data_IF_889238566106
#
_entry.id   IF_889238566106
#
_cell.length_a   1.000
_cell.length_b   1.000
_cell.length_c   1.000
_cell.angle_alpha   90.00
_cell.angle_beta   90.00
_cell.angle_gamma   90.00
#
_symmetry.space_group_name_H-M   'P 1'
#
loop_
_entity.id
_entity.type
_entity.pdbx_description
1 polymer ?
#
# COMPACT_ATOMS: atom_id res chain seq x y z
N UNK A 1 28.50 -41.64 2.05
CA UNK A 1 29.23 -41.36 3.53
C UNK A 1 29.26 -39.72 2.64
N UNK A 2 28.55 -38.56 2.88
CA UNK A 2 28.89 -37.85 2.33
C UNK A 2 30.12 -36.58 3.22
N UNK A 3 31.14 -36.45 2.66
CA UNK A 3 32.85 -36.16 3.44
C UNK A 3 32.54 -34.52 3.58
N UNK A 4 33.09 -34.00 5.04
CA UNK A 4 33.12 -32.91 5.16
C UNK A 4 33.07 -31.53 4.46
N UNK A 5 32.17 -30.34 4.01
CA UNK A 5 32.26 -29.66 3.31
C UNK A 5 33.03 -28.15 4.24
N UNK A 6 33.49 -28.53 5.43
CA UNK A 6 34.28 -27.51 6.23
C UNK A 6 35.32 -27.38 6.42
N UNK A 7 36.31 -26.25 5.58
CA UNK A 7 37.52 -26.35 5.33
C UNK A 7 37.73 -25.64 6.35
N UNK A 8 38.90 -25.86 7.18
CA UNK A 8 39.33 -25.36 8.71
C UNK A 8 40.47 -23.90 7.84
N UNK A 9 39.66 -22.84 8.10
CA UNK A 9 40.35 -21.79 8.02
C UNK A 9 39.36 -20.48 6.89
N UNK A 10 37.92 -20.67 6.91
CA UNK A 10 37.01 -19.59 6.01
C UNK A 10 36.51 -18.87 7.63
N UNK A 11 36.98 -17.83 7.81
CA UNK A 11 36.06 -16.91 8.52
C UNK A 11 34.51 -16.61 8.56
N UNK A 12 34.76 -17.42 9.63
CA UNK A 12 32.98 -17.84 9.88
C UNK A 12 32.60 -16.02 9.94
N UNK A 13 31.92 -15.09 8.71
CA UNK A 13 31.27 -13.93 8.90
C UNK A 13 30.24 -13.53 9.86
N UNK A 14 30.15 -13.10 11.20
CA UNK A 14 29.43 -12.79 11.85
C UNK A 14 28.50 -12.14 11.00
N UNK A 15 28.62 -11.32 10.10
CA UNK A 15 27.90 -10.49 9.31
C UNK A 15 26.87 -11.60 8.43
N UNK A 16 26.69 -12.60 8.47
CA UNK A 16 25.63 -13.20 7.83
C UNK A 16 24.83 -13.43 9.01
N UNK A 17 25.25 -13.99 10.02
CA UNK A 17 24.27 -14.37 11.22
C UNK A 17 24.03 -12.96 11.84
N UNK A 18 24.15 -11.73 11.91
CA UNK A 18 23.64 -10.66 12.30
C UNK A 18 22.64 -10.09 11.09
N UNK A 19 22.84 -10.45 10.10
CA UNK A 19 21.70 -10.11 9.01
C UNK A 19 20.53 -11.18 9.00
N UNK A 20 21.22 -12.29 9.41
CA UNK A 20 19.88 -13.40 9.19
C UNK A 20 18.84 -13.11 10.66
N UNK A 21 19.77 -12.50 11.80
CA UNK A 21 18.91 -11.81 12.93
C UNK A 21 18.37 -10.89 12.84
N UNK A 22 18.73 -9.89 12.19
CA UNK A 22 17.95 -8.30 11.74
C UNK A 22 17.06 -8.67 11.02
N UNK A 23 17.04 -9.56 9.66
CA UNK A 23 15.75 -10.13 9.03
C UNK A 23 14.83 -10.98 9.82
N UNK A 24 15.04 -11.91 10.97
CA UNK A 24 13.96 -12.74 11.40
C UNK A 24 13.43 -11.32 12.51
N UNK A 25 13.98 -10.68 13.39
CA UNK A 25 13.41 -9.58 13.94
C UNK A 25 12.69 -8.78 13.18
N UNK A 26 13.08 -8.35 12.11
CA UNK A 26 12.14 -7.46 11.20
C UNK A 26 10.99 -8.21 10.60
N UNK A 27 11.08 -9.41 10.45
CA UNK A 27 9.62 -10.46 10.51
C UNK A 27 8.81 -10.35 11.06
N UNK A 28 9.21 -10.82 12.41
CA UNK A 28 8.15 -10.39 13.69
C UNK A 28 7.55 -9.53 14.14
N UNK A 29 8.35 -8.32 13.97
CA UNK A 29 8.19 -6.83 13.81
C UNK A 29 6.80 -6.32 12.83
N UNK A 30 7.20 -6.94 11.87
CA UNK A 30 6.07 -6.54 10.70
C UNK A 30 5.05 -7.12 10.83
N UNK A 31 5.00 -8.46 11.02
CA UNK A 31 3.38 -9.35 11.67
C UNK A 31 2.55 -8.54 13.23
N UNK A 32 3.48 -7.76 13.25
CA UNK A 32 2.42 -6.87 15.16
C UNK A 32 2.20 -5.79 14.40
N UNK A 33 3.51 -4.60 13.15
CA UNK A 33 2.91 -3.63 13.10
C UNK A 33 2.25 -2.89 11.69
N UNK A 34 2.68 -4.06 10.61
CA UNK A 34 1.84 -3.89 9.30
C UNK A 34 0.66 -3.91 8.81
N UNK A 35 -0.09 -2.94 8.74
CA UNK A 35 -1.56 -2.89 8.69
C UNK A 35 -2.39 -3.88 7.57
N UNK A 36 -1.58 -4.16 6.54
CA UNK A 36 -1.73 -5.15 5.98
C UNK A 36 -1.23 -6.95 6.16
N UNK A 37 -2.37 -7.49 6.47
CA UNK A 37 -1.67 -8.87 7.33
C UNK A 37 -1.47 -9.69 6.13
N UNK A 38 -1.51 -9.29 5.15
CA UNK A 38 -0.69 -10.29 3.77
C UNK A 38 0.67 -9.81 3.83
N UNK A 39 1.04 -8.93 3.62
CA UNK A 39 2.52 -8.21 3.77
C UNK A 39 3.06 -8.54 4.64
N UNK A 40 2.26 -8.79 5.89
CA UNK A 40 2.79 -9.07 7.27
C UNK A 40 3.31 -10.27 7.58
N UNK A 41 2.51 -11.12 6.64
CA UNK A 41 3.14 -12.42 6.33
C UNK A 41 3.58 -13.02 5.07
N UNK A 42 4.18 -12.06 4.69
CA UNK A 42 5.17 -12.08 3.37
C UNK A 42 4.56 -12.00 2.05
N UNK A 43 3.44 -12.15 1.96
CA UNK A 43 2.41 -12.06 0.88
C UNK A 43 2.21 -10.60 0.13
N UNK A 44 2.76 -10.29 -0.32
CA UNK A 44 2.77 -8.68 -0.49
C UNK A 44 1.82 -8.92 -1.80
N UNK A 45 1.50 -7.20 -2.40
CA UNK A 45 0.57 -7.04 -3.00
C UNK A 45 1.31 -7.39 -4.72
N UNK A 46 0.02 -7.77 -5.25
CA UNK A 46 0.60 -8.00 -7.00
C UNK A 46 1.59 -6.66 -7.53
N UNK A 47 2.65 -6.70 -8.06
CA UNK A 47 3.38 -6.01 -8.70
C UNK A 47 2.59 -5.00 -9.08
N UNK A 48 2.99 -3.68 -9.40
CA UNK A 48 2.89 -2.57 -10.65
C UNK A 48 3.62 -2.47 -12.03
N UNK A 49 2.82 -2.23 -13.03
CA UNK A 49 3.69 -2.16 -14.03
C UNK A 49 5.22 -1.98 -14.13
N UNK A 50 6.01 -2.03 -14.63
CA UNK A 50 7.25 -2.35 -14.66
C UNK A 50 7.55 -0.55 -15.00
N UNK A 51 7.18 -0.35 -15.72
CA UNK A 51 7.70 0.91 -17.05
C UNK A 51 5.89 1.79 -16.81
N UNK A 52 6.12 3.00 -17.24
CA UNK A 52 4.75 3.75 -17.67
C UNK A 52 4.51 4.69 -16.12
N UNK A 53 4.69 4.68 -14.90
CA UNK A 53 4.45 4.83 -13.91
C UNK A 53 5.90 5.42 -13.06
N UNK A 54 5.27 6.79 -12.92
CA UNK A 54 6.65 7.47 -12.31
C UNK A 54 6.96 7.07 -10.77
N UNK A 55 7.72 7.31 -10.29
CA UNK A 55 8.51 6.87 -8.81
C UNK A 55 7.53 7.30 -8.07
N UNK A 56 7.08 8.66 -7.94
CA UNK A 56 6.23 9.12 -7.21
C UNK A 56 4.17 8.31 -7.17
N UNK A 57 3.73 8.04 -8.38
CA UNK A 57 2.82 7.56 -8.65
C UNK A 57 2.62 6.08 -8.17
N UNK A 58 3.81 5.17 -8.09
CA UNK A 58 4.13 3.89 -7.73
C UNK A 58 4.41 3.59 -6.21
N UNK A 59 5.03 4.48 -5.61
CA UNK A 59 4.54 5.01 -4.06
C UNK A 59 3.40 5.27 -3.55
N UNK A 60 2.51 6.25 -4.22
CA UNK A 60 1.25 6.41 -3.61
C UNK A 60 0.76 4.88 -3.67
N UNK A 61 0.61 4.11 -4.60
CA UNK A 61 -0.22 3.33 -5.19
C UNK A 61 0.02 1.83 -4.55
N UNK A 62 0.88 1.33 -4.08
CA UNK A 62 1.90 0.73 -3.50
C UNK A 62 1.47 1.08 -1.68
N UNK A 63 1.27 2.42 -1.34
CA UNK A 63 0.85 2.21 0.20
C UNK A 63 -0.83 2.67 0.15
N UNK A 64 -1.34 2.79 -0.92
CA UNK A 64 -2.54 2.39 -1.19
C UNK A 64 -2.62 0.75 -0.68
N UNK A 65 -2.62 -0.16 -2.29
CA UNK A 65 -2.32 -1.38 -1.40
C UNK A 65 -1.84 -2.54 -0.46
N UNK A 66 -1.43 -1.67 0.29
CA UNK A 66 -0.78 -2.32 1.58
C UNK A 66 -1.58 -1.56 2.67
N UNK A 67 -2.19 -1.06 2.25
CA UNK A 67 -2.82 -0.16 3.34
C UNK A 67 -1.89 0.85 4.38
N UNK A 68 -0.84 0.94 3.91
CA UNK A 68 -0.12 2.14 4.53
C UNK A 68 -0.50 3.37 4.12
N UNK A 69 -1.46 4.22 3.99
CA UNK A 69 -1.89 5.21 4.20
C UNK A 69 -2.18 5.86 5.39
N UNK A 70 -2.20 7.28 5.81
CA UNK A 70 -2.21 7.64 6.67
C UNK A 70 -3.23 8.28 6.66
N UNK A 71 -4.73 7.60 7.17
CA UNK A 71 -5.90 7.92 6.58
C UNK A 71 -6.40 8.90 8.28
N UNK A 72 -7.36 9.64 8.96
CA UNK A 72 -7.66 10.64 10.22
C UNK A 72 -7.88 8.88 11.01
N UNK A 73 -8.25 8.53 10.50
CA UNK A 73 -8.63 6.58 11.70
C UNK A 73 -7.38 6.65 11.75
N UNK A 74 -6.44 6.23 10.67
CA UNK A 74 -5.12 5.61 11.29
C UNK A 74 -4.19 6.95 12.26
N UNK A 75 -4.84 7.77 11.85
CA UNK A 75 -3.52 8.75 12.89
C UNK A 75 -4.05 9.10 14.17
N UNK A 76 -5.26 8.85 14.35
CA UNK A 76 -6.46 8.64 15.82
C UNK A 76 -6.14 7.61 16.23
N UNK A 77 -5.95 6.23 15.93
CA UNK A 77 -5.62 5.16 16.71
C UNK A 77 -3.71 5.01 16.91
N UNK A 78 -3.17 6.19 16.33
CA UNK A 78 -2.13 5.81 16.40
C UNK A 78 -1.23 7.20 17.29
N UNK A 79 -2.57 8.08 17.95
CA UNK A 79 -2.36 9.50 18.66
C UNK A 79 -1.91 10.18 18.04
N UNK A 80 -1.62 10.34 16.62
CA UNK A 80 -1.14 11.17 15.95
C UNK A 80 -2.07 12.25 15.27
N UNK A 81 -3.40 12.55 15.62
CA UNK A 81 -4.82 13.74 15.52
C UNK A 81 -5.68 13.31 16.53
N UNK A 82 -6.66 14.12 16.54
CA UNK A 82 -7.54 14.47 17.83
C UNK A 82 -8.90 13.52 17.15
N UNK A 83 -9.12 13.66 15.63
CA UNK A 83 -9.99 12.94 15.43
C UNK A 83 -9.96 11.90 14.53
N UNK A 84 -10.55 10.83 14.40
CA UNK A 84 -11.17 9.90 13.16
C UNK A 84 -11.34 10.61 11.57
N UNK A 85 -12.57 11.42 12.07
CA UNK A 85 -13.35 12.14 10.85
C UNK A 85 -12.69 12.65 9.99
N UNK A 86 -13.17 12.47 8.70
CA UNK A 86 -12.99 13.17 7.76
C UNK A 86 -13.30 14.41 7.69
N UNK A 87 -12.29 15.21 7.31
CA UNK A 87 -12.98 17.01 7.15
C UNK A 87 -13.91 17.26 6.21
N UNK A 88 -14.19 16.04 4.89
CA UNK A 88 -15.13 16.65 4.00
C UNK A 88 -16.67 16.06 4.06
N UNK A 89 -16.72 14.81 5.09
CA UNK A 89 -17.76 14.54 5.51
C UNK A 89 -18.29 14.02 7.03
N UNK A 90 -17.22 14.06 7.75
CA UNK A 90 -17.62 14.02 8.89
C UNK A 90 -17.61 12.40 9.42
N UNK A 91 -17.65 11.65 8.47
CA UNK A 91 -17.52 10.21 8.54
C UNK A 91 -16.17 9.67 9.23
N UNK A 92 -16.55 8.88 9.67
CA UNK A 92 -14.72 8.03 9.94
C UNK A 92 -13.91 7.62 8.97
N UNK A 93 -12.79 8.29 8.50
CA UNK A 93 -11.82 8.35 7.64
C UNK A 93 -11.64 6.86 7.48
N UNK A 94 -11.56 6.52 6.78
CA UNK A 94 -11.01 4.76 6.46
C UNK A 94 -10.53 5.20 5.00
N UNK A 95 -9.87 3.79 4.54
CA UNK A 95 -9.82 3.93 2.92
C UNK A 95 -10.62 3.84 2.03
N UNK A 96 -11.93 2.73 2.65
CA UNK A 96 -13.21 2.84 1.64
C UNK A 96 -13.94 3.90 1.73
N UNK A 97 -13.67 4.76 2.65
CA UNK A 97 -15.13 5.79 2.88
C UNK A 97 -14.09 6.93 1.42
N UNK A 98 -13.15 7.14 1.95
CA UNK A 98 -12.26 7.79 0.82
C UNK A 98 -12.91 7.48 -0.56
N UNK A 99 -12.36 6.09 -1.09
CA UNK A 99 -12.32 5.76 -2.50
C UNK A 99 -14.11 5.22 -2.75
N UNK A 100 -14.50 5.44 -2.02
CA UNK A 100 -15.96 4.85 -2.37
C UNK A 100 -17.39 5.98 -1.70
N UNK A 101 -17.23 6.08 -1.06
CA UNK A 101 -18.50 6.46 -0.15
C UNK A 101 -18.43 8.29 -0.15
N UNK A 102 -17.02 8.88 0.72
CA UNK A 102 -16.92 9.94 1.06
C UNK A 102 -17.58 10.91 0.00
N UNK A 103 -19.06 11.47 0.08
CA UNK A 103 -19.57 12.61 -0.90
C UNK A 103 -18.76 13.94 -1.10
N UNK A 104 -17.74 14.33 -0.03
CA UNK A 104 -17.22 15.47 -0.38
C UNK A 104 -16.19 15.00 -1.32
N UNK A 105 -15.64 13.90 -1.79
CA UNK A 105 -14.63 13.00 -3.20
C UNK A 105 -15.56 12.60 -4.50
N UNK A 106 -16.71 13.09 -4.11
CA UNK A 106 -17.56 12.26 -4.94
C UNK A 106 -16.91 12.82 -6.64
N UNK A 107 -16.49 13.85 -7.04
CA UNK A 107 -16.44 14.40 -7.97
C UNK A 107 -15.17 13.93 -8.89
N UNK A 108 -13.96 13.25 -7.77
CA UNK A 108 -12.77 13.13 -8.41
C UNK A 108 -12.98 11.63 -8.52
N UNK A 109 -14.43 10.95 -7.40
CA UNK A 109 -13.62 9.52 -7.35
C UNK A 109 -14.67 9.18 -8.75
N UNK A 110 -15.66 9.82 -9.19
CA UNK A 110 -16.21 9.98 -10.88
C UNK A 110 -15.00 10.14 -11.84
N UNK A 111 -14.18 10.69 -11.98
CA UNK A 111 -13.42 10.72 -12.92
C UNK A 111 -12.31 9.51 -12.88
N UNK A 112 -11.77 8.89 -11.54
CA UNK A 112 -10.99 7.50 -11.66
C UNK A 112 -12.20 6.12 -12.10
N UNK A 113 -13.51 6.27 -11.74
CA UNK A 113 -14.19 5.30 -12.04
C UNK A 113 -14.49 5.38 -13.66
N UNK A 114 -14.31 6.12 -14.05
CA UNK A 114 -14.63 6.72 -15.60
C UNK A 114 -13.34 6.38 -16.26
N UNK A 115 -12.62 6.57 -15.88
CA UNK A 115 -11.09 6.39 -16.24
C UNK A 115 -10.98 4.34 -16.28
N UNK A 116 -11.27 3.95 -15.48
CA UNK A 116 -11.44 2.53 -15.37
C UNK A 116 -12.36 1.53 -16.23
N UNK A 117 -13.98 2.09 -16.65
CA UNK A 117 -15.06 2.20 -17.58
C UNK A 117 -14.25 1.81 -18.38
N UNK A 118 -13.45 3.07 -18.96
CA UNK A 118 -13.56 3.30 -20.59
C UNK A 118 -11.98 1.95 -20.70
N UNK A 119 -11.50 1.44 -19.51
CA UNK A 119 -10.29 0.09 -19.06
C UNK A 119 -11.13 -1.22 -19.43
N UNK A 120 -12.92 -1.14 -19.65
CA UNK A 120 -13.34 -2.07 -19.22
C UNK A 120 -13.49 -2.92 -17.89
N UNK A 121 -12.50 -2.42 -16.39
CA UNK A 121 -12.49 -2.64 -15.50
C UNK A 121 -13.76 -2.12 -14.38
N UNK A 122 -13.77 -2.69 -13.50
CA UNK A 122 -14.42 -2.46 -12.55
C UNK A 122 -14.67 -1.84 -11.34
N UNK A 123 -14.36 -0.46 -10.83
CA UNK A 123 -14.31 0.06 -9.72
C UNK A 123 -15.34 0.24 -9.00
N UNK A 124 -15.94 -0.93 -8.77
CA UNK A 124 -17.49 -0.85 -7.65
C UNK A 124 -16.81 -1.26 -6.44
N UNK A 125 -15.82 -1.87 -5.90
CA UNK A 125 -15.43 -2.27 -4.83
C UNK A 125 -13.90 -1.97 -4.77
N UNK A 126 -13.79 -2.20 -3.14
CA UNK A 126 -11.95 -1.87 -3.36
C UNK A 126 -10.98 -2.93 -3.79
N UNK A 127 -11.29 -4.29 -3.70
CA UNK A 127 -10.20 -5.03 -4.25
C UNK A 127 -10.20 -4.83 -6.13
N UNK A 128 -11.47 -4.56 -6.68
CA UNK A 128 -10.84 -4.71 -7.99
C UNK A 128 -10.13 -3.44 -8.26
N UNK A 129 -10.80 -1.77 -7.67
CA UNK A 129 -10.17 -0.95 -7.66
C UNK A 129 -8.28 -0.47 -7.80
N UNK A 130 -8.00 -1.50 -6.52
CA UNK A 130 -6.53 -1.64 -6.01
C UNK A 130 -6.16 -2.42 -6.41
N UNK A 131 -6.50 -3.45 -7.11
CA UNK A 131 -5.71 -5.05 -7.53
C UNK A 131 -6.65 -5.46 -9.27
N UNK A 132 -6.71 -4.48 -9.92
CA UNK A 132 -7.45 -4.50 -11.01
C UNK A 132 -6.73 -6.48 -11.94
N UNK A 133 -7.78 -6.82 -12.58
CA UNK A 133 -7.12 -7.90 -12.83
C UNK A 133 -6.13 -8.13 -14.26
N UNK A 134 -6.14 -6.50 -14.77
CA UNK A 134 -5.08 -6.42 -16.09
C UNK A 134 -4.67 -5.06 -15.33
N UNK A 135 -3.72 -4.49 -15.22
CA UNK A 135 -2.66 -3.34 -14.73
C UNK A 135 -3.09 -2.21 -16.30
N UNK A 136 -4.14 -1.33 -16.44
CA UNK A 136 -4.16 -0.71 -17.57
C UNK A 136 -3.56 0.57 -16.71
N UNK A 137 -2.55 1.23 -17.37
CA UNK A 137 -2.03 2.58 -17.24
C UNK A 137 -3.09 4.09 -17.36
N UNK A 138 -3.39 3.99 -17.73
CA UNK A 138 -4.51 5.64 -17.78
C UNK A 138 -5.60 4.76 -16.38
N UNK A 139 -6.06 3.60 -16.42
CA UNK A 139 -6.48 3.52 -15.10
C UNK A 139 -5.63 4.20 -14.04
N UNK A 140 -4.83 3.21 -13.61
CA UNK A 140 -3.57 3.16 -12.81
C UNK A 140 -3.41 4.89 -12.24
N UNK A 141 -2.94 5.77 -13.40
CA UNK A 141 -2.26 6.68 -13.47
C UNK A 141 -3.54 8.08 -13.40
N UNK A 142 -5.11 7.40 -13.36
CA UNK A 142 -6.17 8.53 -12.79
C UNK A 142 -6.49 8.11 -11.08
N UNK A 143 -6.27 6.97 -10.49
CA UNK A 143 -6.16 6.99 -9.40
C UNK A 143 -4.71 6.72 -8.59
N UNK A 144 -3.71 7.65 -9.22
CA UNK A 144 -1.95 8.28 -8.57
C UNK A 144 -2.55 9.76 -8.67
N UNK A 145 -3.53 10.18 -9.43
CA UNK A 145 -3.44 11.62 -9.67
C UNK A 145 -5.16 12.00 -8.72
N UNK A 146 -5.71 11.45 -8.56
CA UNK A 146 -6.88 11.01 -7.36
C UNK A 146 -6.43 11.10 -6.33
N UNK A 147 -5.17 10.86 -5.64
CA UNK A 147 -4.43 10.55 -4.49
C UNK A 147 -3.99 11.86 -4.21
N UNK A 148 -3.20 12.32 -5.53
CA UNK A 148 -2.37 13.49 -5.79
C UNK A 148 -3.39 15.11 -5.20
N UNK A 149 -4.25 14.60 -6.44
CA UNK A 149 -5.43 15.80 -6.12
C UNK A 149 -6.12 16.12 -4.26
N UNK A 150 -6.31 14.82 -4.41
CA UNK A 150 -7.19 14.66 -3.01
C UNK A 150 -6.35 14.85 -1.69
N UNK A 151 -5.23 14.44 -1.43
CA UNK A 151 -4.24 14.41 -0.46
C UNK A 151 -4.38 13.50 0.32
N UNK A 152 -5.23 12.51 -0.16
CA UNK A 152 -5.16 11.32 0.60
C UNK A 152 -4.01 9.91 0.73
N UNK A 153 -3.28 10.70 0.02
CA UNK A 153 -2.04 9.13 -0.11
C UNK A 153 -0.82 10.35 0.81
N UNK A 154 -0.81 11.51 0.75
CA UNK A 154 -0.15 12.51 1.51
C UNK A 154 0.45 12.06 3.13
N UNK A 155 1.63 12.37 3.12
CA UNK A 155 2.10 12.17 4.49
C UNK A 155 2.30 13.67 4.76
N UNK A 156 1.31 14.40 5.81
CA UNK A 156 1.66 15.58 5.98
C UNK A 156 1.79 15.17 8.17
#
# INVERSE_FOLDING_TARGET
MPKAAHQPGIPITQAVAARDYAQTRLQKLLVTVHPDRRVANGRGPKLLPDTGLTRRERASLLRLRTGCVWTAARRYLKGRCASAACSRCGDPETLEPLLRICPGLAKERSTVTTAYQRQGLRANTLEPLLFPSRPHLPALRSLADFLDETGVAAYH
#
